data_IF_529455083663
#
_entry.id   IF_529455083663
#
_cell.length_a   1.000
_cell.length_b   1.000
_cell.length_c   1.000
_cell.angle_alpha   90.00
_cell.angle_beta   90.00
_cell.angle_gamma   90.00
#
_symmetry.space_group_name_H-M   'P 1'
#
loop_
_entity.id
_entity.type
_entity.pdbx_description
1 polymer ?
#
# COMPACT_ATOMS: atom_id res chain seq x y z
N UNK A 1 28.39 12.54 16.60
CA UNK A 1 28.60 10.96 15.65
C UNK A 1 26.94 10.85 15.71
N UNK A 2 26.60 10.94 14.53
CA UNK A 2 25.29 10.82 14.14
C UNK A 2 25.52 8.77 13.80
N UNK A 3 25.33 8.12 14.73
CA UNK A 3 24.56 6.67 14.46
C UNK A 3 23.91 6.33 13.88
N UNK A 4 24.10 6.07 12.70
CA UNK A 4 23.13 5.54 11.68
C UNK A 4 22.24 3.97 12.17
N UNK A 5 21.40 4.37 13.08
CA UNK A 5 20.72 3.01 13.57
C UNK A 5 19.91 2.42 12.15
N UNK A 6 20.83 1.82 11.47
CA UNK A 6 19.93 0.81 10.54
C UNK A 6 18.68 0.16 10.83
N UNK A 7 17.49 0.33 11.55
CA UNK A 7 16.62 -0.87 11.47
C UNK A 7 15.78 -0.70 10.16
N UNK A 8 16.65 -1.53 9.67
CA UNK A 8 15.99 -1.39 8.05
C UNK A 8 14.74 -3.43 8.42
N UNK A 9 13.76 -2.78 8.90
CA UNK A 9 12.45 -3.32 8.08
C UNK A 9 11.28 -2.35 7.86
N UNK A 10 11.18 -1.85 6.40
CA UNK A 10 9.95 -1.06 6.01
C UNK A 10 9.20 -1.27 5.10
N UNK A 11 8.91 -2.82 5.21
CA UNK A 11 8.11 -3.66 4.57
C UNK A 11 8.37 -4.07 3.25
N UNK A 12 7.63 -4.73 2.66
CA UNK A 12 7.54 -4.92 0.82
C UNK A 12 7.74 -3.68 0.41
N UNK A 13 8.79 -2.88 -0.17
CA UNK A 13 8.40 -2.03 -1.21
C UNK A 13 8.82 -2.28 -2.58
N UNK A 14 8.24 -1.46 -3.34
CA UNK A 14 7.59 -1.61 -4.81
C UNK A 14 8.20 -0.51 -6.09
N UNK A 15 9.08 -0.14 -6.80
CA UNK A 15 9.26 0.77 -7.55
C UNK A 15 7.36 0.69 -8.72
N UNK A 16 6.98 1.87 -8.65
CA UNK A 16 6.00 1.49 -9.45
C UNK A 16 6.19 2.87 -10.28
N UNK A 17 5.00 2.76 -10.84
CA UNK A 17 4.63 3.95 -12.12
C UNK A 17 4.14 5.14 -11.47
N UNK A 18 3.97 5.21 -10.52
CA UNK A 18 2.97 6.47 -9.99
C UNK A 18 4.22 7.10 -8.61
N UNK A 19 5.22 6.26 -8.58
CA UNK A 19 6.33 6.25 -7.26
C UNK A 19 6.95 4.48 -6.62
N UNK A 20 7.29 4.83 -5.67
CA UNK A 20 8.01 4.05 -4.50
C UNK A 20 6.66 3.38 -3.56
N UNK A 21 6.44 2.25 -3.73
CA UNK A 21 5.40 2.22 -2.90
C UNK A 21 5.54 1.42 -1.62
N UNK A 22 4.67 0.92 -0.29
CA UNK A 22 4.98 -0.19 0.60
C UNK A 22 3.77 -0.58 1.06
N UNK A 23 3.66 -2.06 0.93
CA UNK A 23 2.76 -2.77 1.34
C UNK A 23 3.00 -2.80 3.31
N UNK A 24 1.78 -2.19 3.87
CA UNK A 24 1.57 -2.13 5.82
C UNK A 24 1.32 -3.33 6.00
N UNK A 25 0.41 -4.34 5.04
CA UNK A 25 -0.08 -5.32 5.38
C UNK A 25 -1.62 -5.72 4.78
N UNK A 26 -2.11 -6.95 5.09
CA UNK A 26 -3.12 -7.57 4.73
C UNK A 26 -4.41 -6.91 5.72
N UNK A 27 -5.36 -6.27 5.17
CA UNK A 27 -6.49 -6.03 6.19
C UNK A 27 -7.45 -6.89 5.67
N UNK A 28 -8.94 -7.57 6.86
CA UNK A 28 -9.97 -8.03 6.54
C UNK A 28 -11.17 -6.84 6.98
N UNK A 29 -12.08 -6.95 5.97
CA UNK A 29 -13.50 -6.10 6.15
C UNK A 29 -14.03 -6.64 7.31
N UNK A 30 -15.00 -5.62 8.09
CA UNK A 30 -15.67 -6.35 8.92
C UNK A 30 -17.11 -7.25 8.88
N UNK A 31 -17.23 -6.34 7.28
CA UNK A 31 -18.83 -6.73 7.18
C UNK A 31 -19.07 -7.72 6.40
N UNK A 32 -18.42 -7.95 5.29
CA UNK A 32 -18.33 -8.22 4.40
C UNK A 32 -17.44 -9.87 4.06
N UNK A 33 -16.07 -9.20 5.16
CA UNK A 33 -14.88 -10.61 5.10
C UNK A 33 -13.75 -10.52 4.03
N UNK A 34 -14.19 -9.39 3.14
CA UNK A 34 -12.89 -9.12 2.13
C UNK A 34 -11.90 -9.26 2.73
N UNK A 35 -10.94 -9.36 1.67
CA UNK A 35 -9.10 -9.13 1.97
C UNK A 35 -8.54 -7.93 1.13
N UNK A 36 -8.02 -6.84 1.77
CA UNK A 36 -7.18 -5.57 0.62
C UNK A 36 -5.97 -5.63 1.15
N UNK A 37 -5.05 -5.43 0.43
CA UNK A 37 -3.63 -4.65 0.70
C UNK A 37 -3.92 -3.25 1.30
N UNK A 38 -2.88 -3.00 2.51
CA UNK A 38 -3.25 -1.75 3.13
C UNK A 38 -1.67 -1.00 2.59
N UNK A 39 -1.81 -0.49 1.44
CA UNK A 39 -0.42 0.48 1.34
C UNK A 39 -0.35 1.93 1.01
N UNK A 40 0.93 2.53 1.03
CA UNK A 40 1.42 3.73 0.61
C UNK A 40 2.57 4.18 0.39
N UNK A 41 2.52 5.03 -0.65
CA UNK A 41 3.84 5.85 -1.53
C UNK A 41 4.48 6.15 -0.38
N UNK A 42 6.04 6.05 -0.03
CA UNK A 42 7.05 6.35 0.61
C UNK A 42 7.62 7.26 -0.37
N UNK A 43 7.59 7.75 -1.96
CA UNK A 43 7.56 8.78 -2.82
C UNK A 43 6.58 8.43 -3.69
N UNK A 44 5.85 9.58 -3.71
CA UNK A 44 5.07 9.82 -5.09
C UNK A 44 5.51 10.98 -6.10
N UNK A 45 4.74 11.39 -7.15
CA UNK A 45 5.55 11.98 -7.63
C UNK A 45 4.28 13.41 -7.91
N UNK A 46 3.27 13.46 -6.95
CA UNK A 46 2.48 14.41 -6.16
C UNK A 46 3.06 13.62 -4.82
N UNK A 47 3.24 14.72 -4.31
CA UNK A 47 3.82 15.31 -2.99
C UNK A 47 3.05 14.89 -2.08
N UNK A 48 1.63 15.63 -2.33
CA UNK A 48 0.27 15.61 -1.36
C UNK A 48 -0.39 14.28 -1.14
N UNK A 49 0.44 12.91 -2.16
CA UNK A 49 -0.27 11.41 -1.49
C UNK A 49 0.80 10.55 -1.00
N UNK A 50 1.58 11.19 -1.16
CA UNK A 50 3.33 10.81 0.01
C UNK A 50 2.50 10.33 1.32
N UNK A 51 2.29 9.11 2.11
CA UNK A 51 2.36 8.33 2.83
C UNK A 51 0.44 8.38 3.21
N UNK A 52 0.19 8.66 2.75
CA UNK A 52 -1.82 8.68 2.52
C UNK A 52 -2.02 6.97 2.38
N UNK A 53 -2.08 6.65 3.43
CA UNK A 53 -2.79 5.01 3.29
C UNK A 53 -4.40 5.17 1.85
N UNK A 54 -3.83 3.72 1.07
CA UNK A 54 -5.04 3.46 0.07
C UNK A 54 -5.49 1.79 0.50
N UNK A 55 -6.23 1.48 -0.70
CA UNK A 55 -6.47 -0.29 -0.42
C UNK A 55 -6.27 -0.13 -1.76
N UNK A 56 -5.88 -1.78 -2.18
CA UNK A 56 -5.62 -2.50 -3.32
C UNK A 56 -7.02 -3.83 -2.93
N UNK A 57 -7.68 -4.82 -3.95
CA UNK A 57 -7.84 -5.85 -3.78
C UNK A 57 -6.65 -6.80 -3.57
N UNK A 58 -7.05 -8.12 -2.57
CA UNK A 58 -6.07 -8.84 -2.13
C UNK A 58 -5.97 -9.95 -3.57
N UNK A 59 -4.90 -10.28 -4.10
CA UNK A 59 -4.49 -11.56 -4.70
C UNK A 59 -3.43 -12.46 -4.67
N UNK A 60 -3.53 -13.43 -4.22
CA UNK A 60 -2.15 -14.11 -4.17
C UNK A 60 -1.37 -14.20 -4.97
N UNK A 61 -1.71 -13.84 -6.08
CA UNK A 61 -0.88 -14.28 -7.12
C UNK A 61 -0.25 -13.40 -8.07
N UNK A 62 -1.04 -12.06 -7.75
CA UNK A 62 -0.19 -10.90 -8.03
C UNK A 62 1.32 -10.78 -7.66
N UNK A 63 2.08 -10.44 -8.75
CA UNK A 63 3.67 -10.74 -7.89
C UNK A 63 3.71 -8.53 -8.03
N UNK A 64 3.17 -7.78 -9.05
CA UNK A 64 3.05 -6.28 -9.04
C UNK A 64 2.05 -5.62 -8.86
N UNK A 65 2.43 -4.80 -7.98
CA UNK A 65 1.04 -3.54 -7.80
C UNK A 65 0.07 -2.91 -9.02
N UNK A 66 0.67 -3.20 -10.01
CA UNK A 66 0.33 -2.87 -11.57
C UNK A 66 -0.82 -3.91 -11.92
N UNK A 67 -1.08 -5.46 -11.11
CA UNK A 67 -1.82 -6.36 -11.30
C UNK A 67 -2.83 -6.40 -10.86
N UNK A 68 -2.62 -5.42 -9.50
CA UNK A 68 -4.35 -5.39 -8.66
C UNK A 68 -5.00 -3.89 -8.64
N UNK A 69 -5.96 -4.15 -7.94
CA UNK A 69 -7.23 -3.62 -8.68
C UNK A 69 -7.34 -2.30 -7.39
N UNK A 70 -7.12 -0.87 -7.51
CA UNK A 70 -7.56 0.20 -6.28
C UNK A 70 -8.94 0.08 -6.18
N UNK A 71 -9.18 -0.18 -4.93
CA UNK A 71 -10.19 0.31 -4.47
C UNK A 71 -10.54 1.52 -3.64
N UNK A 72 -11.96 1.92 -4.01
CA UNK A 72 -11.84 3.68 -4.10
C UNK A 72 -12.80 3.69 -3.01
N UNK A 73 -12.65 4.86 -2.47
CA UNK A 73 -13.24 5.25 -0.73
C UNK A 73 -14.76 4.85 -0.87
N UNK A 74 -15.55 4.76 -1.77
CA UNK A 74 -17.04 4.76 -1.61
C UNK A 74 -17.26 3.55 -1.48
N UNK A 75 -16.42 2.32 -1.58
CA UNK A 75 -16.36 1.33 -1.68
C UNK A 75 -17.08 0.84 -0.29
N UNK A 76 -16.62 1.32 0.70
CA UNK A 76 -16.71 1.40 2.27
C UNK A 76 -18.42 2.28 2.45
N UNK A 77 -18.71 3.28 1.71
CA UNK A 77 -20.00 3.90 1.90
C UNK A 77 -20.75 2.95 2.15
N UNK A 78 -20.96 2.29 3.05
CA UNK A 78 -22.66 1.41 2.77
C UNK A 78 -23.99 2.59 2.69
#
# INVERSE_FOLDING_TARGET
>A
ESGSFAKTVTGPVMSASKGKVHIMGIVKNPVNGDKYFMMQYVRHRDHTKTFKPFFMEFDDQATWVDQLTEVPLFAFAG
#
